data_IF_801440630347
#
_entry.id   IF_801440630347
#
_cell.length_a   1.000
_cell.length_b   1.000
_cell.length_c   1.000
_cell.angle_alpha   90.00
_cell.angle_beta   90.00
_cell.angle_gamma   90.00
#
_symmetry.space_group_name_H-M   'P 1'
#
loop_
_entity.id
_entity.type
_entity.pdbx_description
1 polymer ?
#
# COMPACT_ATOMS: atom_id res chain seq x y z
N UNK A 1 -10.23 -74.83 35.36
CA UNK A 1 -10.83 -73.82 34.43
C UNK A 1 -10.01 -72.78 34.94
N UNK A 2 -9.45 -72.00 34.38
CA UNK A 2 -9.23 -70.32 33.89
C UNK A 2 -7.97 -70.65 33.02
N UNK A 3 -8.07 -70.22 31.69
CA UNK A 3 -6.89 -70.37 31.08
C UNK A 3 -7.11 -68.62 30.74
N UNK A 4 -6.01 -67.95 31.42
CA UNK A 4 -5.82 -66.42 31.18
C UNK A 4 -5.28 -66.06 29.90
N UNK A 5 -5.60 -65.70 28.75
CA UNK A 5 -4.91 -65.05 27.84
C UNK A 5 -5.21 -63.60 27.19
N UNK A 6 -3.56 -63.39 27.60
CA UNK A 6 -2.94 -62.02 27.74
C UNK A 6 -3.09 -61.25 26.17
N UNK A 7 -3.70 -60.38 26.42
CA UNK A 7 -3.96 -59.71 24.65
C UNK A 7 -2.70 -58.63 25.02
N UNK A 8 -2.17 -58.49 24.21
CA UNK A 8 -1.00 -57.16 23.95
C UNK A 8 -2.09 -56.50 23.06
N UNK A 9 -1.87 -55.13 23.61
CA UNK A 9 -2.87 -53.96 22.62
C UNK A 9 -1.41 -53.30 22.19
N UNK A 10 -1.12 -53.12 21.34
CA UNK A 10 -0.16 -52.06 20.26
C UNK A 10 -0.62 -50.87 20.48
N UNK A 11 -0.10 -49.62 20.94
CA UNK A 11 -0.78 -48.34 20.81
C UNK A 11 0.36 -47.99 19.68
N UNK A 12 -0.49 -48.04 18.53
CA UNK A 12 0.22 -46.79 17.34
C UNK A 12 -0.17 -45.57 17.62
N UNK A 13 1.60 -44.98 18.26
CA UNK A 13 1.08 -43.60 18.45
C UNK A 13 1.09 -43.12 16.86
N UNK A 14 0.33 -42.39 16.48
CA UNK A 14 0.01 -41.43 15.67
C UNK A 14 1.16 -40.47 15.79
N UNK A 15 2.28 -40.31 15.63
CA UNK A 15 2.98 -38.81 15.39
C UNK A 15 2.22 -38.02 14.45
N UNK A 16 1.20 -37.04 15.42
CA UNK A 16 0.84 -35.96 14.63
C UNK A 16 2.32 -35.28 14.59
N UNK A 17 2.50 -35.23 13.19
CA UNK A 17 3.74 -33.86 12.94
C UNK A 17 2.85 -32.70 12.56
N UNK A 18 3.25 -31.90 14.01
CA UNK A 18 2.57 -30.53 13.97
C UNK A 18 3.74 -29.98 12.71
N UNK A 19 2.79 -29.51 11.52
CA UNK A 19 3.65 -28.78 10.76
C UNK A 19 3.80 -27.51 11.26
N UNK A 20 5.03 -27.15 11.42
CA UNK A 20 5.88 -25.92 11.85
C UNK A 20 5.37 -24.68 11.41
N UNK A 21 4.25 -24.12 11.90
CA UNK A 21 4.02 -22.77 11.65
C UNK A 21 5.09 -21.57 11.50
N UNK A 22 6.08 -22.37 11.84
CA UNK A 22 7.53 -21.02 11.50
C UNK A 22 8.02 -21.02 9.78
N UNK A 23 8.60 -20.02 9.31
CA UNK A 23 9.32 -20.26 8.37
C UNK A 23 9.98 -19.67 8.84
N UNK A 24 11.48 -21.03 8.22
CA UNK A 24 12.65 -21.20 8.20
C UNK A 24 13.31 -19.56 7.27
N UNK A 25 14.51 -19.29 6.97
CA UNK A 25 15.08 -18.29 6.21
C UNK A 25 15.27 -19.04 4.90
N UNK A 26 15.74 -20.12 4.58
CA UNK A 26 15.63 -21.00 3.24
C UNK A 26 14.25 -21.00 2.25
N UNK A 27 13.50 -21.40 3.27
CA UNK A 27 11.83 -21.82 2.76
C UNK A 27 11.65 -20.06 2.46
N UNK A 28 11.63 -19.16 3.31
CA UNK A 28 10.99 -18.00 2.94
C UNK A 28 12.11 -17.12 1.64
N UNK A 29 13.68 -17.47 1.81
CA UNK A 29 14.32 -17.10 0.04
C UNK A 29 13.65 -17.96 -0.94
N UNK A 30 13.20 -19.06 -1.04
CA UNK A 30 12.69 -19.72 -1.90
C UNK A 30 11.47 -18.91 -2.03
N UNK A 31 10.44 -18.75 -1.09
CA UNK A 31 9.16 -18.39 -2.10
C UNK A 31 9.33 -16.69 -2.13
N UNK A 32 10.19 -16.37 -1.77
CA UNK A 32 10.93 -14.99 -2.75
C UNK A 32 11.23 -14.82 -3.50
N UNK A 33 11.85 -15.49 -4.09
CA UNK A 33 12.73 -16.07 -5.58
C UNK A 33 11.84 -16.13 -6.28
N UNK A 34 10.92 -17.42 -6.09
CA UNK A 34 9.44 -17.97 -7.02
C UNK A 34 8.77 -16.97 -7.39
N UNK A 35 8.45 -16.15 -6.61
CA UNK A 35 7.14 -15.17 -6.54
C UNK A 35 7.75 -14.11 -7.39
N UNK A 36 9.25 -13.45 -6.82
CA UNK A 36 9.66 -12.75 -8.00
C UNK A 36 9.52 -13.21 -8.86
N UNK A 37 10.41 -14.32 -9.44
CA UNK A 37 10.39 -14.25 -11.17
C UNK A 37 8.92 -14.61 -11.59
N UNK A 38 8.06 -15.47 -10.87
CA UNK A 38 6.72 -15.10 -11.16
C UNK A 38 6.27 -13.48 -11.90
N UNK A 39 6.40 -12.78 -10.82
CA UNK A 39 5.76 -11.26 -11.18
C UNK A 39 6.67 -10.69 -12.31
N UNK A 40 8.03 -10.99 -12.36
CA UNK A 40 8.72 -9.71 -13.06
C UNK A 40 8.54 -10.27 -14.72
N UNK A 41 7.97 -12.12 -14.80
CA UNK A 41 7.88 -12.28 -16.08
C UNK A 41 6.81 -12.08 -16.64
N UNK A 42 5.90 -11.54 -15.86
CA UNK A 42 4.70 -10.73 -16.29
C UNK A 42 5.09 -9.63 -17.46
N UNK A 43 6.17 -9.12 -16.85
CA UNK A 43 6.73 -7.46 -17.58
C UNK A 43 7.58 -7.97 -18.41
N UNK A 44 8.74 -8.87 -18.14
CA UNK A 44 10.02 -8.63 -18.63
C UNK A 44 10.73 -10.35 -18.53
N UNK A 45 10.99 -10.72 -19.78
CA UNK A 45 11.47 -12.08 -19.66
C UNK A 45 12.75 -12.33 -19.12
N UNK A 46 12.95 -12.76 -17.82
CA UNK A 46 14.08 -12.62 -17.14
C UNK A 46 14.36 -14.22 -16.70
N UNK A 47 15.65 -14.93 -16.51
CA UNK A 47 15.96 -15.89 -16.38
C UNK A 47 15.83 -16.27 -14.96
N UNK A 48 15.20 -17.45 -14.62
CA UNK A 48 15.36 -18.08 -12.69
C UNK A 48 16.76 -17.98 -12.66
N UNK A 49 17.91 -18.49 -13.44
CA UNK A 49 19.25 -17.98 -12.44
C UNK A 49 19.96 -17.21 -12.52
N UNK A 50 18.93 -16.23 -12.97
CA UNK A 50 20.09 -14.06 -13.02
C UNK A 50 19.32 -13.68 -11.79
N UNK A 51 18.38 -14.40 -10.77
CA UNK A 51 17.81 -13.24 -9.87
C UNK A 51 18.61 -14.35 -8.51
N UNK A 52 18.87 -12.77 -8.18
CA UNK A 52 19.75 -12.87 -6.78
C UNK A 52 19.12 -12.06 -5.67
N UNK A 53 19.17 -12.74 -4.16
CA UNK A 53 18.87 -11.93 -3.21
C UNK A 53 20.15 -10.87 -2.94
N UNK A 54 20.17 -9.60 -2.93
CA UNK A 54 21.03 -9.00 -3.10
C UNK A 54 21.51 -8.57 -1.43
N UNK A 55 20.16 -8.54 -0.38
CA UNK A 55 20.40 -8.04 0.80
C UNK A 55 18.80 -8.72 1.33
N UNK A 56 19.25 -9.13 2.41
CA UNK A 56 17.92 -9.87 3.78
C UNK A 56 17.79 -9.01 5.27
N UNK A 57 16.63 -8.65 4.91
CA UNK A 57 16.51 -8.21 6.54
C UNK A 57 15.59 -8.99 7.52
N UNK A 58 15.40 -9.13 8.77
CA UNK A 58 14.38 -9.96 9.42
C UNK A 58 13.42 -9.11 10.23
N UNK A 59 12.54 -8.81 10.31
CA UNK A 59 11.64 -8.37 11.18
C UNK A 59 10.85 -9.03 12.12
N UNK A 60 11.05 -8.49 13.67
CA UNK A 60 10.54 -9.12 14.19
C UNK A 60 9.64 -8.81 15.46
N UNK A 61 9.16 -9.41 16.21
CA UNK A 61 8.53 -9.27 17.03
C UNK A 61 8.96 -9.68 18.80
N UNK A 62 9.41 -9.52 19.46
CA UNK A 62 9.90 -10.22 20.69
C UNK A 62 11.05 -11.48 19.50
N UNK A 63 10.99 -12.62 19.99
CA UNK A 63 11.71 -13.80 19.82
C UNK A 63 11.17 -14.36 18.18
N UNK A 64 9.59 -13.63 17.66
CA UNK A 64 9.57 -14.05 16.64
C UNK A 64 9.42 -13.39 15.58
N UNK A 65 9.76 -13.60 14.10
CA UNK A 65 10.12 -13.39 12.66
C UNK A 65 9.00 -13.29 12.15
N UNK A 66 8.71 -11.86 12.13
CA UNK A 66 7.29 -11.86 11.44
C UNK A 66 7.20 -11.47 10.53
N UNK A 67 8.57 -10.77 9.48
CA UNK A 67 8.35 -11.24 8.56
C UNK A 67 10.30 -11.47 7.92
N UNK A 68 10.22 -11.52 6.93
CA UNK A 68 11.40 -11.27 6.04
C UNK A 68 11.45 -10.61 5.08
N UNK A 69 12.19 -9.70 4.66
CA UNK A 69 12.30 -8.54 3.44
C UNK A 69 13.31 -9.31 2.43
N UNK A 70 13.81 -9.10 1.44
CA UNK A 70 14.80 -9.66 0.37
C UNK A 70 14.59 -8.43 -0.36
N UNK A 71 16.01 -7.96 -0.93
CA UNK A 71 16.44 -7.20 -1.53
C UNK A 71 16.76 -8.22 -2.92
N UNK A 72 15.96 -7.82 -4.21
CA UNK A 72 16.47 -8.53 -5.71
C UNK A 72 17.24 -7.75 -6.07
N UNK A 73 18.45 -8.18 -6.72
CA UNK A 73 19.17 -7.90 -8.29
C UNK A 73 18.50 -8.02 -9.13
N UNK A 74 18.67 -6.85 -10.03
CA UNK A 74 19.02 -5.88 -10.29
C UNK A 74 18.59 -4.70 -9.15
N UNK A 75 17.13 -4.99 -8.90
CA UNK A 75 15.97 -3.64 -8.45
C UNK A 75 14.81 -4.99 -7.73
N UNK A 76 14.29 -4.41 -6.75
CA UNK A 76 13.48 -4.82 -6.12
C UNK A 76 13.12 -5.27 -4.59
N UNK A 77 11.60 -5.89 -4.21
CA UNK A 77 12.27 -6.48 -3.15
C UNK A 77 10.81 -7.12 -2.81
N UNK A 78 11.01 -8.59 -2.05
CA UNK A 78 9.59 -9.38 -1.79
C UNK A 78 9.77 -9.25 0.06
N UNK A 79 8.85 -9.08 0.55
CA UNK A 79 8.25 -9.22 1.99
C UNK A 79 7.53 -10.46 2.26
N UNK A 80 8.45 -11.50 3.13
CA UNK A 80 7.71 -12.61 2.83
C UNK A 80 7.13 -13.31 4.40
N UNK A 81 5.89 -13.98 4.75
CA UNK A 81 5.70 -13.49 5.92
C UNK A 81 6.31 -14.79 7.13
N UNK A 82 6.46 -14.55 8.01
CA UNK A 82 7.64 -15.72 8.78
C UNK A 82 6.57 -16.87 9.65
N UNK A 83 5.41 -16.97 9.12
CA UNK A 83 4.56 -17.50 9.94
C UNK A 83 3.31 -18.63 8.32
N UNK A 84 3.62 -19.70 8.62
CA UNK A 84 2.82 -20.30 7.41
C UNK A 84 1.10 -20.27 7.66
N UNK A 85 0.64 -20.03 8.48
CA UNK A 85 -0.73 -19.57 9.08
C UNK A 85 -1.06 -17.62 8.41
N UNK A 86 -0.34 -17.39 7.46
CA UNK A 86 -0.44 -15.96 7.13
C UNK A 86 -0.08 -15.76 5.80
N UNK A 87 -0.69 -15.00 4.74
CA UNK A 87 -0.43 -14.91 3.24
C UNK A 87 1.27 -14.99 3.03
N UNK A 88 1.76 -15.56 2.27
CA UNK A 88 3.24 -15.66 1.86
C UNK A 88 3.68 -14.54 1.25
N UNK A 89 3.49 -13.51 0.37
CA UNK A 89 3.97 -12.59 0.10
C UNK A 89 3.23 -11.03 0.43
N UNK A 90 2.91 -10.48 1.26
CA UNK A 90 2.13 -9.20 2.11
C UNK A 90 2.38 -8.40 0.64
N UNK A 91 3.54 -8.27 0.36
CA UNK A 91 4.20 -7.43 -0.18
C UNK A 91 5.19 -7.27 -1.41
N UNK A 92 5.65 -6.75 -2.46
CA UNK A 92 6.89 -6.84 -3.23
C UNK A 92 6.86 -5.37 -3.99
N UNK A 93 7.67 -4.85 -4.34
CA UNK A 93 8.36 -3.71 -5.76
C UNK A 93 9.07 -4.88 -6.72
N UNK A 94 8.97 -4.63 -8.34
CA UNK A 94 9.79 -5.06 -8.74
C UNK A 94 10.63 -3.95 -9.86
N UNK A 95 10.51 -2.82 -8.77
CA UNK A 95 11.24 -1.09 -9.05
C UNK A 95 12.06 -0.92 -8.52
N UNK A 96 11.49 -0.99 -7.24
CA UNK A 96 12.61 -0.19 -6.35
C UNK A 96 13.27 -1.59 -4.76
N UNK A 97 14.00 -1.13 -4.48
CA UNK A 97 14.47 -1.82 -3.07
C UNK A 97 13.98 -1.17 -1.84
N UNK A 98 14.27 -2.05 -0.98
CA UNK A 98 13.39 -1.89 0.32
C UNK A 98 14.92 -1.02 1.36
N UNK A 99 14.28 -0.56 1.94
CA UNK A 99 15.27 0.32 2.74
C UNK A 99 14.27 0.50 4.19
N UNK A 100 15.01 0.32 5.25
CA UNK A 100 14.77 0.88 6.60
C UNK A 100 14.87 2.47 7.09
N UNK A 101 15.85 3.06 5.69
CA UNK A 101 15.83 4.18 6.61
C UNK A 101 14.42 5.14 5.73
N UNK A 102 13.93 6.38 5.96
CA UNK A 102 13.12 7.21 5.34
C UNK A 102 12.19 6.99 5.22
N UNK A 103 11.59 5.74 5.63
CA UNK A 103 10.27 5.46 4.51
C UNK A 103 8.91 6.06 5.09
N UNK A 104 8.26 6.48 4.02
CA UNK A 104 7.22 7.52 4.01
C UNK A 104 5.81 6.65 5.29
N UNK A 105 5.57 7.76 5.52
CA UNK A 105 4.50 7.55 7.01
C UNK A 105 3.69 6.17 6.56
N UNK A 106 3.02 6.74 5.49
CA UNK A 106 1.80 5.60 5.10
C UNK A 106 1.90 3.97 5.17
N UNK A 107 3.54 4.15 4.11
CA UNK A 107 3.88 2.99 3.65
C UNK A 107 4.16 2.48 5.01
N UNK A 108 4.91 2.82 6.12
CA UNK A 108 5.11 1.99 7.70
C UNK A 108 3.79 1.91 7.84
N UNK A 109 2.93 2.86 8.51
CA UNK A 109 1.43 2.98 8.45
C UNK A 109 0.79 1.60 7.91
N UNK A 110 0.58 1.34 6.84
CA UNK A 110 0.26 0.34 5.85
C UNK A 110 0.86 -1.22 6.41
N UNK A 111 2.06 -1.02 6.03
CA UNK A 111 2.88 -2.45 6.80
C UNK A 111 2.67 -2.95 7.90
N UNK A 112 2.60 -1.98 9.31
CA UNK A 112 2.53 -2.16 10.24
C UNK A 112 1.12 -2.84 10.64
N UNK A 113 0.26 -2.87 9.39
CA UNK A 113 -1.09 -3.76 9.74
C UNK A 113 -0.93 -4.81 9.53
N UNK A 114 -0.02 -5.50 8.61
CA UNK A 114 0.68 -6.53 8.05
C UNK A 114 0.69 -7.74 9.25
N UNK A 115 2.25 -6.62 9.88
CA UNK A 115 2.93 -6.55 10.91
C UNK A 115 1.89 -7.50 11.90
N UNK A 116 1.11 -6.49 12.40
CA UNK A 116 -0.14 -6.89 13.85
C UNK A 116 -0.60 -8.34 13.33
N UNK A 117 -1.29 -8.07 11.73
CA UNK A 117 -2.16 -9.25 11.51
C UNK A 117 -1.08 -11.09 11.36
N UNK A 118 -0.30 -10.68 11.56
CA UNK A 118 0.83 -12.10 11.32
C UNK A 118 1.64 -11.94 12.52
N UNK A 119 1.97 -11.18 13.60
CA UNK A 119 1.71 -11.61 15.16
C UNK A 119 0.77 -11.62 15.62
N UNK A 120 -0.31 -11.83 15.66
CA UNK A 120 -1.74 -11.74 15.86
C UNK A 120 -1.97 -13.49 15.25
N UNK A 121 -1.23 -13.61 14.34
CA UNK A 121 -1.49 -15.36 13.59
C UNK A 121 -1.05 -16.33 14.54
N UNK A 122 0.59 -15.46 14.90
CA UNK A 122 1.93 -16.67 15.44
C UNK A 122 0.93 -16.68 17.23
N UNK A 123 0.66 -15.80 17.84
CA UNK A 123 0.08 -15.44 18.90
C UNK A 123 -1.24 -16.47 19.13
N UNK A 124 -2.03 -16.73 18.35
CA UNK A 124 -2.98 -17.11 18.57
C UNK A 124 -3.35 -18.77 17.71
N UNK A 125 -2.17 -18.93 17.07
CA UNK A 125 -2.25 -20.30 16.39
C UNK A 125 -3.22 -20.31 15.50
N UNK A 126 -3.93 -19.17 14.71
CA UNK A 126 -5.41 -18.90 13.82
C UNK A 126 -5.15 -20.20 12.85
N UNK A 127 -6.30 -20.81 12.31
CA UNK A 127 -6.92 -21.34 11.47
C UNK A 127 -6.41 -20.67 10.30
N UNK A 128 -5.51 -21.63 9.13
CA UNK A 128 -4.79 -21.20 8.16
C UNK A 128 -6.29 -21.38 7.07
N UNK A 129 -6.68 -20.51 5.95
CA UNK A 129 -7.61 -20.87 5.33
C UNK A 129 -7.16 -21.55 4.18
N UNK A 130 -7.28 -22.18 2.84
CA UNK A 130 -7.29 -23.67 2.51
C UNK A 130 -6.15 -22.97 1.42
N UNK A 131 -6.90 -21.30 0.76
CA UNK A 131 -6.11 -20.70 0.11
C UNK A 131 -4.44 -20.63 0.40
N UNK A 132 -4.58 -20.41 1.51
CA UNK A 132 -3.35 -19.57 2.20
C UNK A 132 -2.44 -20.68 2.14
N UNK A 133 -2.95 -22.19 2.83
CA UNK A 133 -2.20 -23.61 2.67
C UNK A 133 -1.31 -23.96 0.93
N UNK A 134 -2.76 -24.00 0.32
CA UNK A 134 -2.51 -24.57 -0.95
C UNK A 134 -1.29 -23.39 -1.72
N UNK A 135 -1.28 -22.05 -1.51
CA UNK A 135 -0.48 -20.92 -1.96
C UNK A 135 1.08 -21.12 -1.33
N UNK A 136 1.25 -21.67 -0.28
CA UNK A 136 2.41 -21.87 0.24
C UNK A 136 3.06 -23.47 0.07
N UNK A 137 2.30 -23.99 -0.26
CA UNK A 137 2.73 -25.64 -0.57
C UNK A 137 3.45 -25.18 -2.26
N UNK A 138 2.07 -24.52 -3.06
CA UNK A 138 2.83 -24.42 -4.43
C UNK A 138 4.51 -23.31 -4.53
N UNK A 139 4.66 -22.33 -3.80
CA UNK A 139 5.26 -21.56 -3.76
C UNK A 139 7.05 -22.10 -2.92
N UNK A 140 6.44 -23.45 -2.09
CA UNK A 140 7.67 -24.21 -1.82
C UNK A 140 7.65 -25.03 -2.69
N UNK A 141 7.00 -25.65 -3.19
CA UNK A 141 7.33 -26.96 -4.17
C UNK A 141 7.33 -26.73 -5.67
N UNK A 142 6.67 -25.75 -6.23
CA UNK A 142 6.81 -25.62 -8.04
C UNK A 142 8.67 -25.54 -8.40
N UNK A 143 8.66 -25.95 -9.29
CA UNK A 143 9.89 -26.32 -10.06
C UNK A 143 9.26 -24.79 -10.71
N UNK A 144 10.59 -24.06 -11.00
CA UNK A 144 10.60 -23.03 -11.73
C UNK A 144 10.40 -23.11 -12.97
N UNK A 145 10.58 -24.17 -13.63
CA UNK A 145 10.31 -24.73 -15.16
C UNK A 145 8.72 -24.96 -15.83
N UNK A 146 7.96 -24.93 -14.89
CA UNK A 146 6.46 -25.43 -14.53
C UNK A 146 5.90 -24.17 -14.27
N UNK A 147 6.51 -23.30 -13.37
CA UNK A 147 6.09 -21.83 -13.46
C UNK A 147 4.87 -21.13 -15.02
N UNK A 148 3.97 -21.12 -14.73
CA UNK A 148 3.29 -20.85 -16.16
C UNK A 148 3.28 -19.21 -16.23
N UNK A 149 3.85 -18.37 -16.69
CA UNK A 149 3.52 -17.00 -16.20
C UNK A 149 2.24 -16.18 -16.65
N UNK A 150 1.86 -15.60 -15.81
CA UNK A 150 0.29 -15.18 -15.80
C UNK A 150 -0.14 -14.52 -16.67
N UNK A 151 0.24 -14.54 -17.96
CA UNK A 151 0.00 -13.45 -18.87
C UNK A 151 -1.20 -13.41 -19.01
N UNK A 152 -2.03 -14.47 -18.90
CA UNK A 152 -3.59 -14.28 -19.45
C UNK A 152 -4.56 -14.05 -17.67
N UNK A 153 -3.81 -13.80 -16.92
CA UNK A 153 -4.71 -13.55 -15.51
C UNK A 153 -5.40 -11.62 -15.66
N UNK A 154 -6.22 -11.71 -15.17
CA UNK A 154 -6.80 -10.21 -15.26
C UNK A 154 -6.08 -9.36 -14.27
N UNK A 155 -5.20 -7.87 -14.85
CA UNK A 155 -4.41 -6.78 -13.92
C UNK A 155 -4.98 -5.90 -14.43
N UNK A 156 -4.49 -5.16 -13.38
CA UNK A 156 -4.67 -3.87 -14.42
C UNK A 156 -3.40 -3.24 -13.89
N UNK A 157 -2.62 -2.50 -14.82
CA UNK A 157 -1.26 -1.65 -14.76
C UNK A 157 -1.36 -0.70 -13.74
N UNK A 158 -0.31 -0.27 -13.26
CA UNK A 158 -0.21 1.25 -12.01
C UNK A 158 -0.92 2.19 -13.68
N UNK A 159 -1.98 2.96 -12.76
CA UNK A 159 -2.90 4.08 -13.76
C UNK A 159 -2.04 5.00 -13.51
N UNK A 160 -1.46 6.03 -12.44
CA UNK A 160 -0.86 7.22 -11.89
C UNK A 160 0.68 6.93 -12.70
N UNK A 161 0.23 8.36 -13.44
CA UNK A 161 1.53 8.57 -13.84
C UNK A 161 2.74 9.21 -12.82
N UNK A 162 1.72 9.98 -12.21
CA UNK A 162 2.64 10.62 -11.12
C UNK A 162 2.82 10.43 -9.71
N UNK A 163 3.82 10.73 -9.24
CA UNK A 163 4.37 10.71 -8.21
C UNK A 163 5.27 11.34 -7.58
N UNK A 164 3.76 12.38 -6.91
CA UNK A 164 3.85 13.88 -6.21
C UNK A 164 4.13 13.38 -4.99
N UNK A 165 4.74 14.57 -4.19
CA UNK A 165 5.37 14.27 -2.56
C UNK A 165 4.67 15.60 -1.65
N UNK A 166 4.54 16.07 -0.62
CA UNK A 166 4.08 16.68 0.16
C UNK A 166 5.04 17.76 0.73
N UNK A 167 6.22 18.04 0.25
CA UNK A 167 7.15 18.20 0.71
C UNK A 167 7.89 19.48 -0.23
N UNK A 168 8.96 19.96 -0.28
CA UNK A 168 9.62 20.78 -1.61
C UNK A 168 9.61 20.82 -3.11
N UNK A 169 8.98 21.95 -3.04
CA UNK A 169 8.24 22.08 -4.58
C UNK A 169 6.84 21.59 -4.85
N UNK A 170 5.98 21.03 -3.63
CA UNK A 170 5.22 21.02 -4.17
C UNK A 170 4.13 21.31 -2.93
N UNK A 171 5.07 21.63 -1.86
CA UNK A 171 4.43 22.91 -0.73
C UNK A 171 4.06 24.43 -0.79
N UNK A 172 4.73 24.76 -2.16
CA UNK A 172 5.42 26.45 -2.12
C UNK A 172 4.35 27.62 -2.01
N UNK A 173 2.60 27.14 -1.72
CA UNK A 173 1.39 27.36 -1.74
C UNK A 173 0.98 27.52 -0.18
N UNK A 174 1.64 26.07 0.57
CA UNK A 174 1.12 26.09 2.07
C UNK A 174 1.19 26.80 2.59
N UNK A 175 1.00 27.42 4.23
CA UNK A 175 1.30 28.52 5.40
C UNK A 175 3.05 27.99 5.15
N UNK A 176 3.41 29.47 4.96
CA UNK A 176 4.61 29.40 6.03
C UNK A 176 5.16 29.01 7.16
N UNK A 177 5.85 27.94 7.09
CA UNK A 177 6.90 27.45 8.62
C UNK A 177 8.17 26.80 8.51
N UNK A 178 8.92 27.85 8.91
CA UNK A 178 10.15 27.24 9.08
C UNK A 178 10.70 26.17 9.47
N UNK A 179 9.65 25.28 10.30
CA UNK A 179 9.82 24.07 10.65
C UNK A 179 9.69 23.10 9.47
N UNK A 180 9.04 23.47 8.44
CA UNK A 180 8.76 22.65 7.44
C UNK A 180 9.68 22.41 6.19
N UNK A 181 9.35 21.46 5.43
CA UNK A 181 10.15 21.92 4.15
C UNK A 181 10.12 22.52 3.36
N UNK A 182 11.51 23.10 2.73
CA UNK A 182 11.33 24.43 2.17
C UNK A 182 10.78 25.69 2.72
N UNK A 183 10.52 25.54 3.92
CA UNK A 183 9.83 27.31 4.77
C UNK A 183 8.12 27.00 4.84
N UNK A 184 7.87 25.93 4.60
CA UNK A 184 6.07 25.68 4.22
C UNK A 184 5.88 24.41 5.24
N UNK A 185 4.79 24.50 5.12
CA UNK A 185 3.99 23.11 5.75
C UNK A 185 4.07 21.99 4.68
N UNK A 186 3.80 21.06 4.90
CA UNK A 186 3.59 19.93 4.34
C UNK A 186 2.34 19.94 3.59
N UNK A 187 2.08 19.59 2.14
CA UNK A 187 0.47 19.67 1.83
C UNK A 187 -0.32 18.73 2.03
N UNK A 188 0.16 18.07 2.98
CA UNK A 188 -1.13 16.55 3.44
C UNK A 188 -1.46 15.61 2.31
N UNK A 189 -1.51 14.45 3.21
CA UNK A 189 -1.77 13.08 2.30
C UNK A 189 -2.32 13.20 1.90
N UNK A 190 -3.72 13.76 2.49
CA UNK A 190 -5.10 13.80 1.48
C UNK A 190 -5.02 14.65 0.21
N UNK A 191 -3.68 15.82 0.27
CA UNK A 191 -4.49 16.64 -0.95
C UNK A 191 -3.25 16.01 -1.82
N UNK A 192 -2.40 15.24 -1.57
CA UNK A 192 -1.51 14.86 -2.39
C UNK A 192 -2.36 13.43 -3.07
N UNK A 193 -2.96 12.65 -2.83
CA UNK A 193 -3.67 11.83 -3.21
C UNK A 193 -5.20 12.17 -3.76
N UNK A 194 -5.38 13.00 -3.71
CA UNK A 194 -6.52 13.67 -4.38
C UNK A 194 -6.33 14.26 -5.47
N UNK A 195 -4.95 14.85 -5.17
CA UNK A 195 -4.27 15.82 -6.57
C UNK A 195 -3.67 15.01 -7.90
N UNK A 196 -3.60 13.88 -7.18
CA UNK A 196 -2.89 12.66 -8.10
C UNK A 196 -4.05 12.16 -8.57
N UNK A 197 -5.25 11.92 -8.22
CA UNK A 197 -6.47 11.85 -9.18
C UNK A 197 -7.18 13.02 -9.97
N UNK A 198 -6.96 13.94 -9.51
CA UNK A 198 -7.48 15.16 -10.40
C UNK A 198 -6.49 14.63 -11.89
N UNK A 199 -5.15 14.60 -11.11
CA UNK A 199 -3.80 14.81 -12.30
C UNK A 199 -4.26 13.61 -13.15
N UNK A 200 -4.76 12.55 -12.81
CA UNK A 200 -5.13 11.38 -14.33
C UNK A 200 -6.22 11.70 -14.53
N UNK A 201 -7.42 12.79 -13.85
CA UNK A 201 -8.53 12.86 -14.95
C UNK A 201 -8.13 14.23 -15.91
N UNK A 202 -7.35 14.87 -15.26
CA UNK A 202 -6.75 16.26 -16.00
C UNK A 202 -8.16 17.03 -15.74
N UNK A 203 -8.76 16.74 -14.42
CA UNK A 203 -10.07 17.75 -14.28
C UNK A 203 -10.41 18.50 -13.25
N UNK A 204 -11.31 19.56 -13.06
CA UNK A 204 -11.59 20.16 -13.55
C UNK A 204 -11.00 21.21 -14.46
N UNK A 205 -11.06 21.89 -15.65
CA UNK A 205 -10.70 22.96 -15.89
C UNK A 205 -10.44 24.14 -15.06
N UNK A 206 -11.82 24.13 -14.31
CA UNK A 206 -12.27 25.39 -13.67
C UNK A 206 -12.80 24.77 -12.40
N UNK A 207 -12.93 25.01 -10.76
CA UNK A 207 -13.18 24.97 -9.85
C UNK A 207 -14.36 25.45 -9.87
N UNK A 208 -15.48 25.65 -8.75
CA UNK A 208 -16.40 26.27 -8.38
C UNK A 208 -16.62 26.42 -7.06
N UNK A 209 -16.70 28.18 -6.72
CA UNK A 209 -17.08 29.27 -5.26
C UNK A 209 -15.43 29.04 -4.96
N UNK A 210 -15.30 29.41 -3.91
CA UNK A 210 -14.40 29.41 -2.84
C UNK A 210 -14.84 29.18 -1.42
N UNK A 211 -13.74 28.48 -0.73
CA UNK A 211 -13.98 28.49 0.93
C UNK A 211 -12.77 28.67 1.70
N UNK A 212 -13.14 29.36 2.64
CA UNK A 212 -12.43 29.90 3.99
C UNK A 212 -12.41 29.02 5.50
N UNK A 213 -11.31 28.97 6.23
CA UNK A 213 -11.45 28.60 7.56
C UNK A 213 -10.26 28.94 8.34
N UNK A 214 -10.47 29.00 9.33
CA UNK A 214 -9.61 29.55 10.67
C UNK A 214 -8.74 28.37 11.18
N UNK A 215 -7.31 28.82 10.94
CA UNK A 215 -6.39 27.68 11.23
C UNK A 215 -5.86 27.93 12.54
N UNK A 216 -5.56 27.22 13.86
CA UNK A 216 -5.33 27.68 15.24
C UNK A 216 -4.00 28.57 15.40
N UNK A 217 -2.97 27.93 14.03
CA UNK A 217 -1.74 28.39 14.02
C UNK A 217 -1.73 29.50 12.79
N UNK A 218 -2.45 29.05 11.40
CA UNK A 218 -1.46 30.22 10.46
C UNK A 218 -2.63 31.04 10.25
N UNK A 219 -3.86 31.38 11.02
CA UNK A 219 -5.06 32.15 10.96
C UNK A 219 -6.08 31.89 9.73
N UNK A 220 -6.24 32.59 8.56
CA UNK A 220 -7.39 32.40 7.84
C UNK A 220 -6.92 32.14 6.84
N UNK A 221 -7.16 30.56 6.40
CA UNK A 221 -6.67 30.22 5.06
C UNK A 221 -8.16 30.19 4.27
N UNK A 222 -7.71 30.95 2.74
CA UNK A 222 -8.75 30.47 1.73
C UNK A 222 -8.02 30.00 0.51
N UNK A 223 -9.27 29.50 -0.58
CA UNK A 223 -8.73 29.68 -1.66
C UNK A 223 -9.97 29.68 -2.52
N UNK A 224 -10.17 30.28 -3.72
CA UNK A 224 -11.09 30.49 -5.20
C UNK A 224 -11.18 29.68 -5.85
N UNK A 225 -11.62 28.62 -5.91
CA UNK A 225 -12.27 27.72 -6.78
C UNK A 225 -12.50 28.07 -8.26
N UNK A 226 -13.18 28.58 -8.08
CA UNK A 226 -14.05 29.32 -9.28
C UNK A 226 -13.85 30.23 -9.97
N UNK A 227 -12.69 30.94 -9.66
CA UNK A 227 -11.43 31.85 -10.20
C UNK A 227 -10.38 30.75 -10.95
N UNK A 228 -9.91 30.13 -10.92
CA UNK A 228 -9.10 29.21 -10.65
C UNK A 228 -9.03 28.34 -12.00
N UNK A 229 -7.91 28.52 -12.98
CA UNK A 229 -7.90 27.82 -14.00
C UNK A 229 -7.06 26.68 -13.78
N UNK A 230 -6.94 25.57 -13.63
CA UNK A 230 -6.19 24.24 -13.61
C UNK A 230 -5.36 23.99 -14.73
N UNK A 231 -3.76 24.43 -14.88
CA UNK A 231 -2.93 24.60 -16.18
C UNK A 231 -2.57 22.88 -16.12
N UNK A 232 -3.37 21.78 -16.53
CA UNK A 232 -3.16 20.11 -16.52
C UNK A 232 -1.98 20.30 -17.19
N UNK A 233 -1.77 21.28 -18.42
CA UNK A 233 -0.24 20.76 -19.41
C UNK A 233 1.16 20.66 -18.55
N UNK A 234 1.31 21.74 -17.51
CA UNK A 234 2.54 22.64 -16.63
C UNK A 234 2.32 21.65 -15.63
N UNK A 235 1.29 20.75 -15.32
CA UNK A 235 1.77 19.60 -13.97
C UNK A 235 2.35 18.55 -14.41
N UNK A 236 3.97 18.18 -14.07
CA UNK A 236 4.93 17.61 -14.11
C UNK A 236 4.23 15.87 -13.24
N UNK A 237 4.71 14.92 -13.95
CA UNK A 237 4.17 13.85 -13.43
C UNK A 237 5.20 13.50 -11.69
N UNK A 238 6.82 13.79 -11.88
CA UNK A 238 7.40 14.27 -10.79
C UNK A 238 8.38 16.07 -10.36
N UNK A 239 8.24 16.51 -9.50
CA UNK A 239 9.04 17.40 -9.75
C UNK A 239 10.31 17.85 -9.31
N UNK A 240 11.49 18.34 -10.08
CA UNK A 240 12.85 18.47 -9.20
C UNK A 240 13.26 20.02 -9.16
N UNK A 241 11.76 21.05 -9.65
CA UNK A 241 11.56 22.28 -9.14
C UNK A 241 10.93 22.86 -9.22
N UNK A 242 10.49 24.41 -9.04
CA UNK A 242 9.13 24.46 -8.00
C UNK A 242 8.23 24.51 -9.73
N UNK A 243 7.00 24.21 -9.41
CA UNK A 243 5.98 23.85 -10.32
C UNK A 243 4.54 24.47 -9.71
N UNK A 244 4.57 25.53 -9.62
CA UNK A 244 2.79 26.50 -8.94
C UNK A 244 1.82 25.77 -9.30
N UNK A 245 1.80 25.20 -11.01
CA UNK A 245 0.52 24.45 -11.43
C UNK A 245 0.11 23.71 -10.19
N UNK A 246 1.43 22.76 -9.84
CA UNK A 246 0.90 21.37 -9.35
C UNK A 246 0.89 22.13 -7.93
N UNK A 247 1.78 23.43 -7.29
CA UNK A 247 1.22 23.42 -5.75
C UNK A 247 0.11 24.49 -5.37
N UNK A 248 -0.52 25.40 -6.37
CA UNK A 248 -1.64 25.45 -6.43
C UNK A 248 -2.83 24.28 -6.53
N UNK A 249 -2.91 23.24 -6.84
CA UNK A 249 -4.16 22.46 -7.29
C UNK A 249 -3.69 22.36 -5.85
N UNK A 250 -2.60 21.60 -5.34
CA UNK A 250 -2.58 20.84 -3.62
C UNK A 250 -2.61 21.52 -2.83
N UNK A 251 -2.53 22.49 -3.18
CA UNK A 251 -3.04 23.82 -1.73
C UNK A 251 -4.58 23.99 -2.07
N UNK A 252 -5.28 24.05 -2.95
CA UNK A 252 -6.55 23.96 -2.98
C UNK A 252 -7.34 22.85 -2.79
N UNK A 253 -6.73 22.12 -3.11
CA UNK A 253 -7.40 20.51 -2.16
C UNK A 253 -6.76 20.81 -0.95
N UNK A 254 -6.44 20.95 -0.40
CA UNK A 254 -5.81 21.10 0.83
C UNK A 254 -7.00 22.00 1.61
N UNK A 255 -7.00 23.24 1.12
CA UNK A 255 -8.18 23.99 1.55
C UNK A 255 -9.61 23.15 1.48
N UNK A 256 -9.66 22.86 0.72
CA UNK A 256 -11.22 22.51 0.53
C UNK A 256 -11.26 21.30 1.62
N UNK A 257 -10.70 20.97 2.10
CA UNK A 257 -10.71 19.57 3.78
C UNK A 257 -10.89 19.98 4.39
N UNK A 258 -10.71 21.44 4.51
CA UNK A 258 -10.12 22.06 6.49
C UNK A 258 -8.76 21.52 6.42
N UNK A 259 -8.00 21.66 5.55
CA UNK A 259 -6.37 20.82 5.97
C UNK A 259 -5.78 21.69 7.03
N UNK A 260 -5.42 20.52 8.09
CA UNK A 260 -5.04 20.85 9.53
C UNK A 260 -3.42 21.09 9.20
N UNK A 261 -2.78 21.83 8.52
CA UNK A 261 -1.37 21.96 8.24
C UNK A 261 -0.77 22.20 9.27
N UNK A 262 0.49 22.02 9.33
CA UNK A 262 1.62 21.65 10.16
C UNK A 262 3.22 21.97 9.37
N UNK A 263 4.33 21.42 10.31
CA UNK A 263 5.74 21.76 9.64
C UNK A 263 6.21 20.28 9.72
N UNK A 264 5.61 19.04 10.23
CA UNK A 264 5.76 18.03 10.60
C UNK A 264 4.86 16.48 9.77
N UNK A 265 3.79 17.29 9.22
CA UNK A 265 2.66 16.53 8.31
C UNK A 265 1.20 17.32 8.41
N UNK A 266 0.76 17.13 7.37
CA UNK A 266 -0.81 17.58 7.43
C UNK A 266 -1.46 17.06 7.41
N UNK A 267 -2.95 17.11 7.48
CA UNK A 267 -4.09 16.23 7.95
C UNK A 267 -5.31 16.63 7.88
N UNK A 268 -6.31 15.70 7.79
CA UNK A 268 -7.50 15.98 7.54
C UNK A 268 -8.34 14.95 8.38
N UNK A 269 -9.25 15.51 9.31
CA UNK A 269 -9.95 14.60 10.51
C UNK A 269 -11.93 14.58 10.04
N UNK A 270 -12.02 15.35 9.05
CA UNK A 270 -13.32 15.55 9.01
C UNK A 270 -14.03 14.66 7.36
N UNK A 271 -13.30 13.49 6.65
CA UNK A 271 -13.46 12.35 5.99
C UNK A 271 -13.88 13.59 4.69
N UNK A 272 -13.87 14.57 4.52
CA UNK A 272 -14.55 14.98 3.62
C UNK A 272 -14.15 15.28 2.26
N UNK A 273 -13.09 14.22 1.48
CA UNK A 273 -12.18 14.53 0.29
C UNK A 273 -13.32 14.25 -0.91
N UNK A 274 -14.26 13.19 -0.54
CA UNK A 274 -15.45 12.91 -1.70
C UNK A 274 -16.48 14.04 -1.54
N UNK A 275 -16.98 14.86 -0.51
CA UNK A 275 -17.89 15.85 -0.33
C UNK A 275 -17.06 17.19 -1.27
N UNK A 276 -15.71 17.21 -0.75
CA UNK A 276 -14.79 18.57 -1.31
C UNK A 276 -14.24 18.15 -3.16
N UNK A 277 -14.56 16.78 -3.59
CA UNK A 277 -14.57 16.50 -5.07
C UNK A 277 -15.40 17.31 -5.82
N UNK A 278 -16.77 16.67 -4.90
CA UNK A 278 -18.26 16.74 -5.76
C UNK A 278 -18.11 18.81 -5.35
N UNK A 279 -17.75 19.28 -4.80
CA UNK A 279 -18.81 20.49 -4.44
C UNK A 279 -17.95 21.26 -5.06
N UNK A 280 -16.01 21.50 -5.30
CA UNK A 280 -15.78 22.48 -5.39
C UNK A 280 -15.08 21.91 -6.80
N UNK A 281 -14.72 20.45 -7.29
CA UNK A 281 -14.20 19.97 -8.31
C UNK A 281 -14.98 19.36 -9.41
N UNK A 282 -16.00 19.62 -9.14
CA UNK A 282 -17.08 19.07 -10.36
C UNK A 282 -17.34 17.93 -10.42
N UNK A 283 -16.68 16.54 -9.25
CA UNK A 283 -16.79 15.22 -9.66
C UNK A 283 -18.15 14.42 -9.75
N UNK A 284 -18.18 13.73 -9.89
CA UNK A 284 -19.51 13.32 -10.08
C UNK A 284 -20.21 13.17 -8.81
N UNK A 285 -21.79 13.09 -8.57
CA UNK A 285 -22.66 12.86 -7.39
C UNK A 285 -22.50 11.97 -6.52
N UNK A 286 -21.51 10.75 -7.23
CA UNK A 286 -21.76 9.47 -6.94
C UNK A 286 -20.21 8.94 -6.40
N UNK A 287 -19.46 9.99 -6.52
CA UNK A 287 -18.09 10.02 -5.73
C UNK A 287 -18.29 10.00 -3.83
N UNK A 288 -17.98 8.70 -3.44
CA UNK A 288 -18.44 8.89 -2.19
C UNK A 288 -17.34 8.62 -1.32
N UNK A 289 -17.76 9.07 -0.03
CA UNK A 289 -16.18 8.26 0.94
C UNK A 289 -17.08 6.52 1.18
N UNK A 290 -16.36 5.47 1.36
CA UNK A 290 -16.93 4.24 2.11
C UNK A 290 -15.97 3.93 3.17
N UNK A 291 -16.51 3.83 4.40
CA UNK A 291 -16.15 2.97 5.15
C UNK A 291 -15.70 1.47 5.29
N UNK A 292 -14.96 0.99 5.58
CA UNK A 292 -14.40 -0.67 5.31
C UNK A 292 -15.35 -0.91 6.57
N UNK A 293 -15.03 -0.64 7.43
CA UNK A 293 -15.39 -1.50 8.81
C UNK A 293 -16.92 -1.33 9.05
N UNK A 294 -17.48 -0.37 8.43
CA UNK A 294 -18.83 0.01 8.94
C UNK A 294 -19.97 -0.53 7.53
N UNK A 295 -18.87 -1.08 6.31
CA UNK A 295 -19.94 -1.59 5.35
C UNK A 295 -20.18 -2.98 5.20
N UNK A 296 -21.14 -3.18 4.65
CA UNK A 296 -21.45 -4.66 4.06
C UNK A 296 -21.37 -5.01 3.13
N UNK A 297 -20.36 -4.65 1.96
CA UNK A 297 -19.43 -4.42 0.89
C UNK A 297 -18.89 -5.45 1.24
N UNK A 298 -18.71 -6.42 -0.36
CA UNK A 298 -16.92 -7.10 -0.24
C UNK A 298 -16.36 -6.44 -0.83
N UNK A 299 -15.43 -5.40 -0.22
CA UNK A 299 -14.44 -4.46 -0.03
C UNK A 299 -13.26 -4.70 -1.49
N UNK A 300 -12.97 -5.80 -1.82
CA UNK A 300 -11.85 -6.50 -2.70
C UNK A 300 -12.85 -6.18 -3.92
N UNK A 301 -14.28 -6.69 -4.04
CA UNK A 301 -15.17 -6.68 -5.15
C UNK A 301 -15.39 -4.86 -5.32
N UNK A 302 -15.35 -4.06 -4.62
CA UNK A 302 -15.37 -2.73 -4.37
C UNK A 302 -14.20 -2.15 -5.34
N UNK A 303 -13.06 -2.82 -5.10
CA UNK A 303 -11.55 -2.02 -5.50
C UNK A 303 -11.44 -2.88 -6.54
N UNK A 304 -11.74 -4.21 -6.69
CA UNK A 304 -11.51 -4.52 -7.96
C UNK A 304 -12.46 -3.71 -9.46
N UNK A 305 -13.43 -3.75 -8.94
CA UNK A 305 -14.71 -2.96 -10.05
C UNK A 305 -14.53 -1.81 -10.11
N UNK A 306 -13.45 -0.59 -9.47
CA UNK A 306 -13.14 0.58 -9.76
C UNK A 306 -11.28 0.37 -10.79
N UNK A 307 -10.79 -1.06 -10.16
CA UNK A 307 -9.74 -0.59 -10.91
C UNK A 307 -9.82 -1.50 -12.57
N UNK A 308 -11.03 -2.06 -12.52
CA UNK A 308 -11.53 -2.58 -13.98
C UNK A 308 -11.83 -1.46 -14.93
N UNK A 309 -12.62 -0.74 -13.87
CA UNK A 309 -12.94 0.66 -14.56
C UNK A 309 -12.29 1.31 -15.05
N UNK A 310 -10.91 1.49 -14.68
CA UNK A 310 -9.93 2.41 -14.56
C UNK A 310 -9.81 3.87 -13.79
N UNK A 311 -10.72 3.88 -12.50
CA UNK A 311 -10.96 4.44 -11.91
C UNK A 311 -10.03 4.08 -10.10
N UNK A 312 -8.86 5.30 -9.96
CA UNK A 312 -8.07 5.29 -9.47
C UNK A 312 -8.54 5.55 -7.92
N UNK A 313 -8.63 5.20 -7.10
CA UNK A 313 -9.42 5.49 -5.41
C UNK A 313 -8.95 5.99 -4.29
N UNK A 314 -8.93 7.20 -4.19
CA UNK A 314 -8.31 7.78 -2.55
C UNK A 314 -8.71 6.50 -1.40
N UNK A 315 -8.08 6.31 -0.69
CA UNK A 315 -7.67 5.46 0.17
C UNK A 315 -6.86 5.41 1.48
N UNK A 316 -7.66 5.81 2.81
CA UNK A 316 -7.05 6.30 3.86
C UNK A 316 -6.96 5.17 4.96
N UNK A 317 -5.92 4.91 6.14
CA UNK A 317 -6.41 3.73 6.93
C UNK A 317 -5.62 4.42 8.47
N UNK A 318 -6.27 4.45 9.62
CA UNK A 318 -5.91 4.72 10.56
C UNK A 318 -5.23 4.19 11.89
#
# INVERSE_FOLDING_TARGET
MKTGLLSIIILFFISITGFTQKVNIEDAQRVAIIFYYERANQYELIKYNDIEIAESYKVKSDENTIYYVFNIFPTGYVLVSGAKNSIPVPAYSLKTSYSDFNQPPQFKAWVKQYFDQINYAIENQTATPLETISEWERLLTINPVELQVLKNEKEVSPMLLSTWNQGNHYNQMCPADQGGPSGHCYTGCVATAMGQLCNYFRWPDTGVGSYTYEHPDYGTISANFGETHYQWNEMANSLYSPNPAVAELLFHLGVSVDMDYGPNGSGMWNHKAAYSLRTYFKYAPESEYLYRDSSNLNWDSVVVAHLDRKIPMYYAGW
#
